data_IF_234395917227
#
_entry.id   IF_234395917227
#
_cell.length_a   1.000
_cell.length_b   1.000
_cell.length_c   1.000
_cell.angle_alpha   90.00
_cell.angle_beta   90.00
_cell.angle_gamma   90.00
#
_symmetry.space_group_name_H-M   'P 1'
#
loop_
_entity.id
_entity.type
_entity.pdbx_description
1 polymer ?
#
# COMPACT_ATOMS: atom_id res chain seq x y z
N UNK A 1 1.40 -44.86 -20.04
CA UNK A 1 1.56 -43.79 -19.48
C UNK A 1 2.26 -43.80 -17.92
N UNK A 2 3.57 -43.72 -18.25
CA UNK A 2 4.63 -43.67 -16.95
C UNK A 2 4.07 -42.58 -15.69
N UNK A 3 4.73 -42.87 -14.64
CA UNK A 3 4.79 -42.27 -13.22
C UNK A 3 5.21 -40.97 -13.14
N UNK A 4 5.40 -39.73 -14.19
CA UNK A 4 6.35 -38.31 -14.46
C UNK A 4 4.83 -37.52 -14.18
N UNK A 5 3.50 -38.14 -13.98
CA UNK A 5 2.59 -36.97 -14.00
C UNK A 5 2.16 -36.41 -12.58
N UNK A 6 3.13 -37.28 -11.80
CA UNK A 6 2.38 -37.05 -10.11
C UNK A 6 3.39 -35.81 -9.46
N UNK A 7 4.47 -35.50 -10.14
CA UNK A 7 5.47 -34.76 -9.12
C UNK A 7 4.87 -33.09 -9.92
N UNK A 8 4.66 -32.14 -9.09
CA UNK A 8 4.49 -30.38 -9.09
C UNK A 8 5.81 -30.16 -10.07
N UNK A 9 5.58 -29.45 -11.03
CA UNK A 9 6.20 -29.51 -12.33
C UNK A 9 7.86 -28.42 -11.78
N UNK A 10 7.42 -27.50 -10.72
CA UNK A 10 8.33 -27.10 -9.62
C UNK A 10 9.57 -27.53 -8.87
N UNK A 11 8.68 -28.79 -8.10
CA UNK A 11 9.41 -29.64 -7.42
C UNK A 11 11.01 -30.02 -8.20
N UNK A 12 10.27 -30.26 -9.25
CA UNK A 12 11.19 -30.99 -10.48
C UNK A 12 12.09 -29.88 -10.86
N UNK A 13 12.20 -28.53 -10.87
CA UNK A 13 12.79 -27.50 -11.58
C UNK A 13 13.55 -27.33 -10.39
N UNK A 14 13.17 -27.04 -8.97
CA UNK A 14 14.39 -26.53 -7.73
C UNK A 14 15.26 -28.31 -7.62
N UNK A 15 14.52 -28.76 -7.75
CA UNK A 15 15.27 -30.48 -7.33
C UNK A 15 16.41 -30.54 -8.45
N UNK A 16 16.16 -29.74 -9.70
CA UNK A 16 17.31 -29.71 -11.17
C UNK A 16 18.02 -28.68 -11.10
N UNK A 17 17.70 -27.87 -10.41
CA UNK A 17 18.48 -26.44 -10.16
C UNK A 17 19.18 -26.60 -8.76
N UNK A 18 19.12 -27.65 -8.03
CA UNK A 18 19.92 -28.23 -6.96
C UNK A 18 20.89 -29.44 -7.43
N UNK A 19 20.25 -29.92 -8.11
CA UNK A 19 20.96 -31.29 -8.97
C UNK A 19 22.27 -30.66 -9.88
N UNK A 20 22.12 -29.70 -10.22
CA UNK A 20 23.35 -28.35 -10.91
C UNK A 20 24.08 -27.90 -10.05
N UNK A 21 23.68 -27.43 -9.01
CA UNK A 21 24.31 -26.88 -8.39
C UNK A 21 25.26 -27.65 -7.45
N UNK A 22 24.75 -29.38 -7.28
CA UNK A 22 25.65 -29.93 -6.81
C UNK A 22 26.74 -30.85 -7.43
N UNK A 23 26.61 -30.40 -8.65
CA UNK A 23 26.96 -30.90 -10.09
C UNK A 23 28.46 -29.99 -10.44
N UNK A 24 27.76 -28.55 -9.73
CA UNK A 24 28.76 -27.74 -9.94
C UNK A 24 29.84 -27.74 -9.12
N UNK A 25 29.50 -28.01 -8.20
CA UNK A 25 30.77 -27.91 -6.83
C UNK A 25 31.48 -28.92 -7.22
N UNK A 26 30.94 -30.24 -7.25
CA UNK A 26 31.88 -31.33 -7.75
C UNK A 26 32.95 -31.15 -8.94
N UNK A 27 31.90 -30.62 -10.15
CA UNK A 27 32.90 -30.19 -11.20
C UNK A 27 34.18 -29.56 -10.82
N UNK A 28 34.14 -28.04 -10.08
CA UNK A 28 34.78 -26.90 -9.57
C UNK A 28 36.16 -27.98 -9.14
N UNK A 29 35.37 -28.76 -7.56
CA UNK A 29 36.46 -29.22 -6.78
C UNK A 29 37.29 -30.45 -7.55
N UNK A 30 36.71 -30.91 -8.51
CA UNK A 30 37.26 -32.26 -8.91
C UNK A 30 38.96 -31.40 -9.86
N UNK A 31 38.34 -30.27 -10.58
CA UNK A 31 39.10 -29.51 -11.61
C UNK A 31 40.29 -29.46 -10.63
N UNK A 32 40.07 -28.92 -9.44
CA UNK A 32 41.43 -28.73 -8.61
C UNK A 32 41.84 -29.77 -8.22
N UNK A 33 41.34 -30.66 -7.43
CA UNK A 33 41.94 -32.11 -7.30
C UNK A 33 42.68 -32.32 -8.93
N UNK A 34 42.38 -32.17 -10.04
CA UNK A 34 43.03 -33.12 -11.11
C UNK A 34 44.37 -32.05 -11.40
N UNK A 35 44.35 -30.78 -11.23
CA UNK A 35 45.76 -29.37 -11.26
C UNK A 35 46.18 -29.85 -10.17
N UNK A 36 46.09 -30.43 -8.65
CA UNK A 36 46.81 -30.90 -7.59
C UNK A 36 47.44 -32.03 -8.32
N UNK A 37 46.89 -33.32 -8.41
CA UNK A 37 47.33 -33.93 -9.20
C UNK A 37 48.17 -34.27 -10.25
N UNK A 38 48.28 -33.36 -11.08
CA UNK A 38 48.88 -33.10 -12.37
C UNK A 38 50.12 -32.11 -11.98
N UNK A 39 50.42 -31.34 -10.53
CA UNK A 39 51.51 -31.19 -9.92
C UNK A 39 52.36 -32.21 -9.42
N UNK A 40 51.75 -32.47 -8.85
CA UNK A 40 52.55 -33.67 -7.99
C UNK A 40 53.00 -34.88 -9.14
N UNK A 41 52.46 -34.86 -9.84
CA UNK A 41 52.83 -36.19 -11.19
C UNK A 41 54.45 -35.60 -11.80
N UNK A 42 54.20 -34.26 -11.92
CA UNK A 42 55.65 -33.21 -11.96
C UNK A 42 56.41 -33.31 -11.42
N UNK A 43 56.66 -33.34 -10.19
CA UNK A 43 57.49 -33.44 -9.54
C UNK A 43 57.98 -34.75 -8.81
N UNK A 44 57.27 -35.95 -9.10
CA UNK A 44 57.51 -37.35 -9.25
C UNK A 44 58.49 -37.08 -10.73
N UNK A 45 58.05 -36.76 -11.58
CA UNK A 45 59.04 -36.75 -12.92
C UNK A 45 60.42 -35.99 -12.92
N UNK A 46 60.26 -34.89 -12.34
CA UNK A 46 61.20 -34.69 -11.71
C UNK A 46 62.26 -35.21 -10.44
N UNK A 47 61.94 -36.01 -9.78
CA UNK A 47 62.93 -36.70 -9.11
C UNK A 47 62.56 -36.07 -7.72
N UNK A 48 61.83 -35.21 -7.30
CA UNK A 48 61.67 -34.46 -6.09
C UNK A 48 60.89 -34.96 -5.19
N UNK A 49 60.04 -36.07 -5.18
CA UNK A 49 59.23 -36.72 -4.28
C UNK A 49 59.28 -38.49 -5.10
N UNK A 50 58.98 -39.30 -4.28
CA UNK A 50 59.10 -40.44 -4.36
C UNK A 50 57.67 -40.99 -4.84
N UNK A 51 57.60 -42.16 -6.03
CA UNK A 51 56.22 -42.88 -6.33
C UNK A 51 55.80 -43.55 -5.11
N UNK A 52 55.90 -43.61 -4.10
CA UNK A 52 55.27 -44.13 -2.91
C UNK A 52 54.87 -43.06 -2.06
N UNK A 53 54.80 -41.46 -2.19
CA UNK A 53 55.03 -40.29 -1.33
C UNK A 53 53.90 -39.65 -2.05
N UNK A 54 54.21 -39.92 -3.71
CA UNK A 54 53.01 -39.45 -4.07
C UNK A 54 51.70 -39.95 -4.37
N UNK A 55 51.76 -41.70 -4.13
CA UNK A 55 50.64 -42.07 -4.22
C UNK A 55 49.61 -41.98 -2.94
N UNK A 56 50.49 -41.86 -1.39
CA UNK A 56 49.96 -41.09 -0.38
C UNK A 56 49.25 -40.15 -0.20
N UNK A 57 49.83 -39.02 -0.94
CA UNK A 57 49.51 -37.45 -1.15
C UNK A 57 48.24 -37.70 -2.17
N UNK A 58 47.78 -38.19 -3.08
CA UNK A 58 47.07 -38.60 -4.02
C UNK A 58 45.32 -38.84 -3.33
N UNK A 59 45.89 -39.60 -2.07
CA UNK A 59 44.64 -40.83 -1.25
C UNK A 59 44.08 -38.88 -0.38
N UNK A 60 45.38 -38.40 0.69
CA UNK A 60 45.05 -37.39 1.16
C UNK A 60 44.41 -36.26 0.53
N UNK A 61 44.68 -36.03 -1.18
CA UNK A 61 44.06 -35.04 -1.50
C UNK A 61 42.79 -35.26 -2.35
N UNK A 62 42.25 -36.58 -2.38
CA UNK A 62 41.06 -36.84 -2.82
C UNK A 62 40.28 -37.10 -1.35
N UNK A 63 40.67 -37.87 -0.32
CA UNK A 63 39.48 -37.42 0.92
C UNK A 63 39.64 -35.55 1.45
N UNK A 64 40.33 -34.44 0.85
CA UNK A 64 40.38 -33.66 1.62
C UNK A 64 39.13 -32.79 0.32
N UNK A 65 39.40 -33.37 -0.58
CA UNK A 65 38.30 -32.97 -1.29
C UNK A 65 36.92 -33.38 -1.52
N UNK A 66 36.62 -34.43 -1.14
CA UNK A 66 35.43 -34.69 -1.02
C UNK A 66 34.95 -34.47 0.88
N UNK A 67 35.78 -33.96 1.93
CA UNK A 67 35.27 -33.23 2.61
C UNK A 67 34.97 -31.99 2.51
N UNK A 68 35.45 -31.34 1.28
CA UNK A 68 35.04 -29.88 1.30
C UNK A 68 33.95 -30.17 0.27
N UNK A 69 33.75 -31.07 -0.92
CA UNK A 69 32.57 -31.04 -1.65
C UNK A 69 31.23 -31.41 -0.59
N UNK A 70 31.34 -32.12 0.49
CA UNK A 70 30.46 -32.47 1.61
C UNK A 70 30.02 -30.83 1.95
N UNK A 71 30.92 -30.33 2.72
CA UNK A 71 30.67 -28.89 3.34
C UNK A 71 30.02 -27.92 2.74
N UNK A 72 30.64 -27.91 1.27
CA UNK A 72 30.15 -26.80 0.40
C UNK A 72 28.33 -27.45 0.25
N UNK A 73 28.62 -28.69 -0.36
CA UNK A 73 26.77 -29.39 -0.56
C UNK A 73 25.45 -28.70 0.72
N UNK A 74 26.20 -28.96 2.23
CA UNK A 74 25.69 -29.14 3.31
C UNK A 74 25.19 -27.18 3.54
N UNK A 75 26.16 -26.26 2.84
CA UNK A 75 26.01 -24.69 2.89
C UNK A 75 24.90 -24.53 1.42
N UNK A 76 24.53 -25.99 0.68
CA UNK A 76 23.43 -25.34 -0.24
C UNK A 76 22.22 -25.20 0.38
N UNK A 77 21.32 -24.05 0.98
CA UNK A 77 20.10 -24.29 1.57
C UNK A 77 19.14 -25.13 0.13
N UNK A 78 18.39 -26.21 0.98
CA UNK A 78 17.63 -27.07 0.25
C UNK A 78 16.69 -26.99 1.49
N UNK A 79 15.36 -25.83 1.26
CA UNK A 79 14.46 -26.32 2.19
C UNK A 79 13.77 -27.25 1.62
N UNK A 80 13.65 -28.57 2.54
CA UNK A 80 12.73 -29.34 1.66
C UNK A 80 11.55 -29.09 2.59
N UNK A 81 11.32 -28.20 3.44
CA UNK A 81 9.77 -27.71 3.99
C UNK A 81 8.88 -27.07 2.54
N UNK A 82 9.24 -26.16 2.00
CA UNK A 82 9.07 -25.66 0.85
C UNK A 82 8.99 -26.24 -0.40
N UNK A 83 9.62 -27.74 -0.35
CA UNK A 83 9.46 -27.86 -1.55
C UNK A 83 8.27 -29.28 -1.78
N UNK A 84 8.02 -29.44 -0.19
CA UNK A 84 6.89 -30.54 0.14
C UNK A 84 5.83 -29.66 0.67
N UNK A 85 5.50 -28.31 0.93
CA UNK A 85 3.94 -27.78 0.86
C UNK A 85 4.02 -27.23 -0.66
N UNK A 86 4.83 -27.43 -1.78
CA UNK A 86 4.48 -27.22 -2.88
C UNK A 86 4.05 -28.15 -3.56
N UNK A 87 4.54 -29.73 -3.60
CA UNK A 87 4.29 -30.63 -3.92
C UNK A 87 2.61 -31.25 -3.21
N UNK A 88 2.37 -30.64 -1.97
CA UNK A 88 0.77 -30.85 -1.11
C UNK A 88 0.08 -30.26 -1.79
N UNK A 89 0.42 -28.74 -2.08
CA UNK A 89 -0.46 -28.03 -3.10
C UNK A 89 -0.72 -28.26 -4.28
N UNK A 90 0.32 -29.33 -4.98
CA UNK A 90 0.16 -29.48 -6.41
C UNK A 90 -1.32 -30.32 -6.44
N UNK A 91 -1.23 -31.75 -5.35
CA UNK A 91 -1.86 -32.75 -5.28
C UNK A 91 -3.57 -32.48 -4.27
N UNK A 92 -3.67 -31.41 -3.72
CA UNK A 92 -4.60 -30.76 -3.32
C UNK A 92 -5.89 -30.47 -4.45
N UNK A 93 -4.66 -29.55 -5.83
CA UNK A 93 -5.53 -28.76 -6.82
C UNK A 93 -5.36 -29.36 -8.09
N UNK A 94 -5.59 -30.67 -8.20
CA UNK A 94 -5.65 -31.94 -8.93
C UNK A 94 -4.94 -31.61 -10.23
N UNK A 95 -3.62 -30.80 -10.02
CA UNK A 95 -2.40 -30.92 -10.78
C UNK A 95 -2.60 -29.08 -11.33
N UNK A 96 -3.23 -28.04 -11.32
CA UNK A 96 -3.04 -27.25 -11.58
C UNK A 96 -1.93 -26.51 -10.10
N UNK A 97 -1.09 -25.68 -10.87
CA UNK A 97 -0.16 -25.29 -10.04
C UNK A 97 -0.57 -23.96 -9.45
N UNK A 98 -0.89 -23.64 -8.45
CA UNK A 98 -1.33 -22.48 -8.06
C UNK A 98 0.08 -21.11 -8.71
N UNK A 99 1.00 -21.05 -8.89
CA UNK A 99 2.02 -20.32 -8.91
C UNK A 99 2.95 -20.03 -10.02
N UNK A 100 2.66 -20.71 -11.41
CA UNK A 100 3.56 -20.88 -12.39
C UNK A 100 4.53 -19.69 -13.06
N UNK A 101 5.89 -20.02 -12.76
CA UNK A 101 6.79 -19.15 -13.28
C UNK A 101 6.59 -18.19 -14.28
N UNK A 102 5.95 -16.86 -14.56
CA UNK A 102 5.95 -16.57 -15.45
C UNK A 102 6.92 -16.04 -16.25
N UNK A 103 6.66 -16.06 -17.24
CA UNK A 103 7.90 -16.00 -18.62
C UNK A 103 8.02 -14.62 -18.71
N UNK A 104 9.23 -13.94 -19.11
CA UNK A 104 9.72 -12.60 -19.39
C UNK A 104 8.47 -11.85 -20.06
N UNK A 105 7.72 -12.54 -21.04
CA UNK A 105 5.97 -11.62 -21.27
C UNK A 105 5.18 -11.73 -20.25
N UNK A 106 5.21 -12.57 -19.30
CA UNK A 106 4.34 -13.12 -18.48
C UNK A 106 4.87 -11.71 -17.22
N UNK A 107 6.10 -11.97 -16.57
CA UNK A 107 5.98 -10.71 -15.85
C UNK A 107 6.26 -9.35 -16.55
N UNK A 108 6.54 -9.19 -17.63
CA UNK A 108 5.75 -7.78 -18.42
C UNK A 108 4.74 -7.50 -18.28
N UNK A 109 3.48 -8.57 -18.72
CA UNK A 109 2.07 -8.32 -18.28
C UNK A 109 1.70 -8.42 -17.00
N UNK A 110 2.24 -8.84 -15.89
CA UNK A 110 1.98 -8.88 -15.25
C UNK A 110 2.48 -7.52 -14.16
N UNK A 111 3.69 -6.77 -14.07
CA UNK A 111 3.47 -5.64 -13.61
C UNK A 111 4.20 -4.52 -14.68
N UNK A 112 3.22 -4.60 -15.70
CA UNK A 112 2.70 -3.51 -16.09
C UNK A 112 2.53 -2.11 -15.29
N UNK A 113 2.70 -0.76 -15.62
CA UNK A 113 2.34 0.09 -14.99
C UNK A 113 0.78 -0.09 -14.39
N UNK A 114 0.54 0.08 -13.40
CA UNK A 114 -0.99 0.00 -12.96
C UNK A 114 -2.00 0.72 -12.85
N UNK A 115 -2.83 1.06 -13.30
CA UNK A 115 -4.33 1.88 -13.89
C UNK A 115 -5.48 1.36 -13.10
N UNK A 116 -5.65 1.39 -11.83
CA UNK A 116 -6.50 0.95 -10.86
C UNK A 116 -7.78 2.08 -10.58
N UNK A 117 -8.59 2.02 -10.85
CA UNK A 117 -10.22 2.86 -10.20
C UNK A 117 -10.23 1.79 -9.35
N UNK A 118 -10.38 2.57 -7.66
CA UNK A 118 -10.92 1.96 -6.64
C UNK A 118 -11.91 2.54 -5.82
N UNK A 119 -13.14 1.53 -5.15
CA UNK A 119 -13.89 2.26 -4.45
C UNK A 119 -12.68 3.34 -3.18
N UNK A 120 -13.52 4.73 -3.07
CA UNK A 120 -13.00 5.21 -1.46
C UNK A 120 -14.45 5.09 -0.51
N UNK A 121 -13.95 4.91 0.81
CA UNK A 121 -14.78 4.81 1.82
C UNK A 121 -14.00 5.96 2.88
N UNK A 122 -14.59 6.54 3.53
CA UNK A 122 -13.56 7.25 4.80
C UNK A 122 -14.51 7.95 5.70
N UNK A 123 -13.76 7.69 6.84
CA UNK A 123 -14.58 8.81 7.74
C UNK A 123 -13.42 9.19 8.75
N UNK A 124 -14.04 10.98 9.10
CA UNK A 124 -12.91 11.67 9.60
C UNK A 124 -13.87 12.32 11.16
N UNK A 125 -12.81 13.14 11.74
CA UNK A 125 -13.25 14.06 12.88
C UNK A 125 -12.96 15.52 12.08
N UNK A 126 -13.62 16.30 12.04
CA UNK A 126 -13.42 17.84 11.66
C UNK A 126 -13.55 18.83 13.04
N UNK A 127 -12.06 19.22 12.89
CA UNK A 127 -12.10 20.48 13.74
C UNK A 127 -11.89 22.39 12.98
N UNK A 128 -11.84 22.93 14.01
CA UNK A 128 -11.52 24.42 12.98
C UNK A 128 -10.50 25.23 13.82
N UNK A 129 -9.53 25.50 12.94
CA UNK A 129 -8.27 26.33 12.98
C UNK A 129 -8.98 27.57 13.05
N UNK A 130 -8.24 28.67 14.30
CA UNK A 130 -8.49 30.11 14.69
C UNK A 130 -9.60 30.09 15.45
N UNK A 131 -9.86 30.58 16.94
CA UNK A 131 -10.90 30.91 17.72
C UNK A 131 -11.14 32.03 17.29
N UNK A 132 -11.86 32.59 16.20
CA UNK A 132 -12.20 34.32 16.22
C UNK A 132 -13.58 34.26 17.07
N UNK A 133 -14.64 33.43 17.18
CA UNK A 133 -15.97 33.83 17.49
C UNK A 133 -16.06 32.65 19.09
N UNK A 134 -15.72 32.84 20.11
CA UNK A 134 -15.94 32.57 21.40
C UNK A 134 -17.25 32.08 21.89
N UNK A 135 -18.48 32.53 21.22
CA UNK A 135 -19.96 31.68 21.57
C UNK A 135 -20.28 30.83 20.38
N UNK A 136 -19.61 30.53 18.85
CA UNK A 136 -19.31 29.74 18.46
C UNK A 136 -18.04 27.95 18.95
N UNK A 137 -17.49 28.72 19.23
CA UNK A 137 -16.49 27.87 19.86
C UNK A 137 -16.69 26.78 21.42
N UNK A 138 -17.51 27.50 21.99
CA UNK A 138 -18.17 27.25 23.60
C UNK A 138 -19.34 25.92 22.85
N UNK A 139 -19.93 26.16 21.93
CA UNK A 139 -21.06 25.29 21.54
C UNK A 139 -20.93 24.68 20.62
N UNK A 140 -19.44 24.42 19.76
CA UNK A 140 -19.31 23.48 18.82
C UNK A 140 -19.19 21.70 19.46
N UNK A 141 -20.02 21.24 18.73
CA UNK A 141 -19.91 19.98 19.57
C UNK A 141 -19.70 19.24 18.31
N UNK A 142 -19.49 17.56 18.82
CA UNK A 142 -18.93 16.56 17.62
C UNK A 142 -19.16 16.81 16.10
N UNK A 143 -18.17 17.24 15.24
CA UNK A 143 -18.66 17.11 14.14
C UNK A 143 -17.54 16.30 13.61
N UNK A 144 -18.27 15.80 12.38
CA UNK A 144 -17.67 14.11 11.88
C UNK A 144 -18.08 14.77 10.35
N UNK A 145 -17.09 13.77 9.47
CA UNK A 145 -17.11 13.91 7.62
C UNK A 145 -17.16 12.21 7.30
N UNK A 146 -18.69 12.26 6.31
CA UNK A 146 -18.53 10.66 6.12
C UNK A 146 -18.32 10.84 3.94
N UNK A 147 -17.43 10.29 3.95
CA UNK A 147 -17.01 10.33 2.51
C UNK A 147 -17.11 9.24 1.46
N UNK A 148 -17.24 8.63 0.50
CA UNK A 148 -17.41 7.91 -0.59
C UNK A 148 -17.19 8.29 -1.82
N UNK A 149 -16.56 7.59 -2.79
CA UNK A 149 -16.48 7.32 -4.10
C UNK A 149 -15.43 6.60 -4.79
N UNK A 150 -14.87 7.27 -5.78
CA UNK A 150 -13.81 6.57 -6.63
C UNK A 150 -12.41 7.44 -6.70
N UNK A 151 -11.48 6.55 -6.68
CA UNK A 151 -10.25 7.13 -6.50
C UNK A 151 -9.25 6.57 -7.84
N UNK A 152 -8.81 6.74 -8.58
CA UNK A 152 -7.92 6.60 -10.01
C UNK A 152 -6.42 6.92 -9.41
N UNK A 153 -6.06 5.77 -9.52
CA UNK A 153 -4.58 5.83 -9.09
C UNK A 153 -3.65 5.25 -10.66
N UNK A 154 -2.99 6.11 -11.23
CA UNK A 154 -1.58 6.04 -12.39
C UNK A 154 -0.41 6.10 -11.80
N UNK A 155 0.10 4.60 -11.91
CA UNK A 155 1.47 4.52 -11.32
C UNK A 155 2.30 4.86 -13.05
N UNK A 156 3.70 5.74 -12.70
CA UNK A 156 4.04 6.37 -14.03
C UNK A 156 4.50 5.08 -14.64
N UNK A 157 5.58 4.68 -14.45
CA UNK A 157 6.21 3.19 -14.97
C UNK A 157 5.95 2.06 -14.39
N UNK A 158 6.49 0.89 -14.32
CA UNK A 158 6.65 -0.41 -14.23
C UNK A 158 7.66 -0.37 -13.05
N UNK A 159 8.62 0.13 -13.28
CA UNK A 159 9.63 0.17 -12.35
C UNK A 159 9.78 1.55 -11.47
N UNK A 160 8.68 2.24 -11.60
CA UNK A 160 8.52 3.65 -10.59
C UNK A 160 7.54 3.70 -9.05
N UNK A 161 8.08 4.17 -7.90
CA UNK A 161 7.54 4.11 -6.70
C UNK A 161 6.78 5.21 -6.92
N UNK A 162 6.50 5.99 -7.97
CA UNK A 162 5.33 7.13 -8.30
C UNK A 162 4.20 6.73 -8.58
N UNK A 163 3.01 7.15 -8.18
CA UNK A 163 1.91 6.89 -9.04
C UNK A 163 1.01 8.61 -8.82
N UNK A 164 0.46 8.69 -9.84
CA UNK A 164 -0.58 9.71 -10.07
C UNK A 164 -1.41 9.26 -8.77
N UNK A 165 -2.51 10.22 -8.18
CA UNK A 165 -3.71 10.14 -7.90
C UNK A 165 -5.14 11.25 -8.11
N UNK A 166 -5.78 10.64 -8.59
CA UNK A 166 -7.26 11.83 -8.50
C UNK A 166 -8.48 10.83 -8.47
N UNK A 167 -9.20 11.59 -8.56
CA UNK A 167 -10.96 10.99 -8.50
C UNK A 167 -11.70 11.30 -8.22
N UNK A 168 -12.98 10.82 -7.79
CA UNK A 168 -14.63 12.11 -7.45
C UNK A 168 -14.94 11.40 -5.83
N UNK A 169 -14.94 12.20 -5.04
CA UNK A 169 -15.41 11.91 -3.54
C UNK A 169 -16.77 12.82 -2.77
N UNK A 170 -17.33 12.21 -2.45
CA UNK A 170 -18.66 12.69 -2.17
C UNK A 170 -18.41 12.67 -0.82
N UNK A 171 -18.17 13.82 -0.21
CA UNK A 171 -17.92 14.07 1.12
C UNK A 171 -19.29 14.96 1.98
N UNK A 172 -20.01 13.86 3.16
CA UNK A 172 -20.96 14.76 3.84
C UNK A 172 -20.13 15.17 5.06
N UNK A 173 -20.40 16.13 5.40
CA UNK A 173 -20.17 17.19 6.45
C UNK A 173 -21.02 17.18 7.21
N UNK A 174 -20.63 16.76 8.43
CA UNK A 174 -21.72 17.46 9.48
C UNK A 174 -21.18 17.98 10.45
N UNK A 175 -21.80 19.18 10.68
CA UNK A 175 -21.28 19.90 12.42
C UNK A 175 -22.55 20.00 13.14
N UNK A 176 -22.49 19.50 14.65
CA UNK A 176 -23.26 19.84 15.31
C UNK A 176 -23.20 20.94 16.37
N UNK A 177 -24.29 21.73 16.68
CA UNK A 177 -24.27 22.27 17.99
C UNK A 177 -24.45 21.75 19.08
N UNK A 178 -23.60 22.13 20.22
CA UNK A 178 -24.30 21.64 21.62
C UNK A 178 -25.63 22.81 21.93
N UNK A 179 -26.28 22.36 23.16
CA UNK A 179 -27.21 23.35 23.59
C UNK A 179 -28.43 23.38 22.67
N UNK A 180 -29.00 24.44 22.96
CA UNK A 180 -31.00 24.99 22.19
C UNK A 180 -30.58 26.24 21.12
N UNK A 181 -29.58 25.72 20.34
CA UNK A 181 -28.96 26.73 19.11
C UNK A 181 -29.45 26.45 18.26
N UNK A 182 -29.69 26.82 17.35
CA UNK A 182 -29.66 26.72 15.86
C UNK A 182 -29.68 27.39 15.21
N UNK A 183 -29.10 27.40 13.82
CA UNK A 183 -28.70 28.21 12.64
C UNK A 183 -29.92 28.75 11.91
N UNK A 184 -29.84 30.03 12.12
CA UNK A 184 -31.05 31.17 11.49
C UNK A 184 -30.50 31.88 10.64
N UNK A 185 -31.17 32.26 9.70
CA UNK A 185 -30.51 33.86 8.79
C UNK A 185 -31.53 35.12 9.47
N UNK A 186 -30.35 36.01 9.44
CA UNK A 186 -30.69 37.23 10.05
C UNK A 186 -31.64 38.23 8.89
N UNK A 187 -31.87 39.30 8.91
CA UNK A 187 -32.70 39.94 8.16
C UNK A 187 -31.96 40.22 7.65
N UNK A 188 -30.49 40.90 6.92
CA UNK A 188 -29.72 40.61 5.76
C UNK A 188 -29.18 39.10 4.92
N UNK A 189 -29.93 38.02 5.50
CA UNK A 189 -29.74 36.90 4.89
C UNK A 189 -28.12 36.20 5.45
N UNK A 190 -27.39 36.44 6.36
CA UNK A 190 -26.47 35.86 6.91
C UNK A 190 -27.22 34.71 7.56
N UNK A 191 -26.14 33.96 8.25
CA UNK A 191 -26.05 32.45 8.77
C UNK A 191 -25.86 33.56 10.49
N UNK A 192 -26.54 33.23 11.33
CA UNK A 192 -26.54 33.52 12.53
C UNK A 192 -26.95 32.34 13.31
N UNK A 193 -26.66 32.30 14.95
CA UNK A 193 -26.86 31.65 16.11
C UNK A 193 -28.28 32.27 16.58
N UNK A 194 -29.17 31.81 16.79
CA UNK A 194 -30.01 31.89 17.66
C UNK A 194 -30.61 30.95 18.74
N UNK A 195 -30.85 31.29 19.50
CA UNK A 195 -31.24 30.54 21.32
C UNK A 195 -32.90 30.21 20.68
N UNK A 196 -32.75 28.87 20.86
CA UNK A 196 -34.11 28.43 20.54
C UNK A 196 -34.86 28.44 21.74
N UNK A 197 -36.17 29.08 22.47
CA UNK A 197 -36.93 29.26 23.46
C UNK A 197 -37.75 27.35 23.95
N UNK A 198 -37.55 26.98 22.87
CA UNK A 198 -38.17 24.97 23.39
C UNK A 198 -36.56 24.54 23.61
N UNK A 199 -36.17 23.69 24.30
CA UNK A 199 -35.00 22.67 23.96
C UNK A 199 -35.09 21.92 22.87
N UNK A 200 -33.76 22.04 22.42
CA UNK A 200 -33.64 21.40 21.45
C UNK A 200 -32.85 19.89 21.51
N UNK A 201 -33.23 18.96 21.18
CA UNK A 201 -32.10 17.76 21.35
C UNK A 201 -30.96 17.41 20.07
N UNK A 202 -31.76 18.25 19.03
CA UNK A 202 -30.64 17.95 17.65
C UNK A 202 -30.86 19.38 17.02
N UNK A 203 -29.20 19.70 16.77
CA UNK A 203 -29.39 21.03 15.84
C UNK A 203 -28.01 20.55 14.97
N UNK A 204 -28.18 19.68 13.92
CA UNK A 204 -27.25 19.93 12.94
C UNK A 204 -27.40 20.66 11.37
N UNK A 205 -26.14 21.01 10.71
CA UNK A 205 -26.29 21.74 10.04
C UNK A 205 -25.10 20.50 8.68
N UNK A 206 -25.59 19.83 7.71
CA UNK A 206 -25.05 18.99 6.49
C UNK A 206 -24.52 19.87 5.33
N UNK A 207 -23.15 19.67 5.36
CA UNK A 207 -22.62 20.28 3.65
C UNK A 207 -22.75 18.96 3.20
N UNK A 208 -23.02 18.80 1.48
CA UNK A 208 -22.87 17.77 0.98
C UNK A 208 -21.45 17.90 -0.44
N UNK A 209 -20.38 17.63 -0.64
CA UNK A 209 -19.44 18.03 -1.71
C UNK A 209 -19.12 17.21 -2.25
N UNK A 210 -19.11 17.57 -3.71
CA UNK A 210 -18.05 17.03 -4.72
C UNK A 210 -16.42 17.25 -4.44
N UNK A 211 -15.52 16.77 -4.22
CA UNK A 211 -14.36 16.60 -4.24
C UNK A 211 -13.73 15.63 -5.18
N UNK A 212 -12.73 16.82 -5.94
CA UNK A 212 -11.96 15.92 -7.24
C UNK A 212 -10.02 15.96 -6.51
N UNK A 213 -9.67 15.03 -5.49
CA UNK A 213 -8.14 15.50 -5.24
C UNK A 213 -7.12 15.04 -6.81
N UNK A 214 -6.25 15.41 -6.45
CA UNK A 214 -5.09 15.58 -7.07
C UNK A 214 -3.56 15.63 -6.41
N UNK A 215 -2.97 14.64 -6.68
CA UNK A 215 -2.16 14.66 -5.91
C UNK A 215 -0.66 13.46 -6.39
N UNK A 216 0.18 12.71 -5.71
CA UNK A 216 1.30 11.77 -5.55
C UNK A 216 1.13 10.88 -4.90
N UNK A 217 1.43 10.12 -5.34
CA UNK A 217 1.88 8.38 -4.17
C UNK A 217 3.06 8.42 -4.30
N UNK A 218 4.30 7.94 -2.75
CA UNK A 218 4.89 7.27 -3.19
C UNK A 218 4.95 6.33 -2.27
N UNK A 219 4.39 4.57 -3.30
CA UNK A 219 5.00 3.94 -3.28
C UNK A 219 6.38 3.20 -1.81
N UNK A 220 6.32 2.79 -1.32
CA UNK A 220 7.76 1.95 -0.57
C UNK A 220 7.60 0.61 -1.02
N UNK A 221 8.68 0.49 -0.98
CA UNK A 221 9.31 -1.00 -2.26
C UNK A 221 10.19 -0.86 -2.54
N UNK A 222 10.85 -2.21 -3.05
CA UNK A 222 12.09 -2.56 -3.57
C UNK A 222 12.14 -2.79 -4.91
N UNK A 223 13.45 -1.99 -5.82
CA UNK A 223 13.23 -2.72 -7.39
C UNK A 223 14.02 -3.88 -7.62
N UNK A 224 13.57 -4.51 -8.36
CA UNK A 224 13.77 -5.95 -8.86
C UNK A 224 14.31 -5.85 -10.07
N UNK A 225 14.91 -6.18 -10.51
CA UNK A 225 16.10 -7.02 -12.33
C UNK A 225 15.80 -8.23 -12.12
N UNK A 226 14.90 -8.85 -13.00
CA UNK A 226 15.29 -10.06 -13.96
C UNK A 226 15.48 -9.98 -15.32
N UNK A 227 16.96 -10.09 -15.84
CA UNK A 227 17.34 -9.97 -17.08
C UNK A 227 17.50 -8.78 -17.50
N UNK A 228 16.71 -8.05 -18.17
CA UNK A 228 16.61 -7.00 -18.92
C UNK A 228 15.54 -6.36 -18.31
N UNK A 229 14.53 -6.63 -17.84
CA UNK A 229 13.67 -6.19 -17.18
C UNK A 229 13.60 -5.55 -15.76
N UNK A 230 13.58 -4.22 -15.31
CA UNK A 230 13.04 -3.81 -13.82
C UNK A 230 12.10 -3.15 -13.41
N UNK A 231 11.73 -3.97 -12.46
CA UNK A 231 9.60 -3.77 -12.38
C UNK A 231 10.07 -3.36 -10.73
N UNK A 232 8.96 -2.01 -10.34
CA UNK A 232 8.95 -1.55 -8.71
C UNK A 232 8.06 -2.85 -8.03
N UNK A 233 8.92 -3.98 -7.08
CA UNK A 233 8.12 -4.38 -5.95
C UNK A 233 7.83 -3.47 -4.63
N UNK A 234 5.99 -3.15 -4.92
CA UNK A 234 5.43 -2.32 -3.46
C UNK A 234 5.50 -2.79 -2.66
N UNK A 235 5.41 -2.57 -1.26
CA UNK A 235 5.09 -3.07 -0.08
C UNK A 235 4.12 -2.57 0.69
N UNK A 236 3.30 -2.50 1.24
CA UNK A 236 2.04 -2.12 1.90
C UNK A 236 2.41 -0.95 2.56
N UNK A 237 3.00 -0.14 2.24
CA UNK A 237 3.45 1.57 2.90
C UNK A 237 3.41 2.30 1.57
N UNK A 238 2.79 3.25 1.58
CA UNK A 238 2.69 4.39 0.77
C UNK A 238 2.62 5.54 1.54
N UNK A 239 2.71 7.18 0.97
CA UNK A 239 2.56 8.35 1.43
C UNK A 239 2.35 8.79 0.32
N UNK A 240 1.52 9.73 0.18
CA UNK A 240 -0.04 10.31 -0.76
C UNK A 240 0.14 11.83 -0.12
N UNK A 241 0.35 12.59 -1.07
CA UNK A 241 0.12 14.05 -1.03
C UNK A 241 -0.17 14.43 -1.98
N UNK A 242 -1.65 15.25 -1.91
CA UNK A 242 -2.93 15.58 -2.53
C UNK A 242 -3.23 17.21 -2.16
N UNK A 243 -3.38 17.72 -3.63
CA UNK A 243 -4.24 18.96 -3.00
C UNK A 243 -5.74 18.32 -3.88
N UNK A 244 -7.21 19.06 -2.76
CA UNK A 244 -8.18 19.02 -4.04
C UNK A 244 -9.13 20.14 -4.26
N UNK A 245 -9.70 20.19 -5.15
CA UNK A 245 -10.69 21.05 -5.13
C UNK A 245 -11.85 20.88 -4.80
N UNK A 246 -13.32 21.33 -4.46
CA UNK A 246 -14.40 20.76 -4.50
C UNK A 246 -15.68 22.09 -4.88
N UNK A 247 -17.00 21.53 -5.10
CA UNK A 247 -17.94 22.45 -5.26
C UNK A 247 -18.85 21.67 -4.53
N UNK A 248 -19.64 22.67 -3.91
CA UNK A 248 -21.11 22.17 -2.72
C UNK A 248 -21.98 22.06 -4.11
N UNK A 249 -22.51 20.48 -4.15
CA UNK A 249 -24.00 19.96 -4.48
C UNK A 249 -24.88 20.48 -3.68
N UNK A 250 -25.48 20.54 -2.42
CA UNK A 250 -26.55 20.73 -1.62
C UNK A 250 -26.44 21.17 0.03
N UNK A 251 -26.83 21.80 0.37
CA UNK A 251 -27.13 21.75 2.54
C UNK A 251 -28.05 20.65 2.78
N UNK A 252 -28.15 20.74 3.85
CA UNK A 252 -29.90 20.13 4.68
C UNK A 252 -29.29 21.09 6.02
N UNK A 253 -30.06 21.66 6.75
CA UNK A 253 -29.79 21.92 7.81
C UNK A 253 -31.22 21.47 8.50
N UNK A 254 -31.20 20.34 9.74
CA UNK A 254 -31.94 19.59 10.68
C UNK A 254 -32.18 20.37 11.76
N UNK A 255 -33.26 20.54 12.21
CA UNK A 255 -33.17 20.99 13.74
C UNK A 255 -34.62 20.24 14.42
N UNK A 256 -34.40 19.66 15.23
CA UNK A 256 -35.61 18.83 15.98
C UNK A 256 -35.13 18.94 17.59
N UNK A 257 -36.92 19.13 17.98
CA UNK A 257 -36.83 19.43 19.39
C UNK A 257 -38.47 18.57 19.89
N UNK A 258 -38.49 18.20 21.09
CA UNK A 258 -40.01 18.14 21.38
C UNK A 258 -41.08 18.09 20.89
N UNK A 259 -41.09 19.33 20.05
CA UNK A 259 -42.51 19.34 18.96
C UNK A 259 -42.43 19.51 17.98
N UNK A 260 -40.75 20.06 17.75
CA UNK A 260 -40.60 20.64 16.40
C UNK A 260 -39.86 20.04 15.94
N UNK A 261 -40.23 19.61 14.35
CA UNK A 261 -39.05 18.56 13.30
C UNK A 261 -39.30 19.30 12.12
N UNK A 262 -38.16 20.34 12.25
CA UNK A 262 -38.42 20.92 10.73
C UNK A 262 -36.27 20.36 10.01
N UNK A 263 -37.17 20.54 8.76
CA UNK A 263 -35.57 19.73 8.17
C UNK A 263 -36.02 21.50 7.02
N UNK A 264 -35.10 22.18 7.45
CA UNK A 264 -34.77 22.75 5.85
C UNK A 264 -33.77 23.55 5.11
N UNK A 265 -34.00 23.41 3.76
CA UNK A 265 -32.83 23.05 2.36
C UNK A 265 -32.67 24.78 2.07
N UNK A 266 -32.60 25.74 3.38
CA UNK A 266 -32.10 26.64 2.80
C UNK A 266 -30.77 27.20 2.93
N UNK A 267 -29.95 28.08 2.15
CA UNK A 267 -28.42 28.22 2.12
C UNK A 267 -28.39 29.03 3.43
N UNK A 268 -27.54 28.03 3.98
CA UNK A 268 -26.91 28.25 5.63
C UNK A 268 -25.58 29.06 5.35
N UNK A 269 -24.86 30.03 4.45
CA UNK A 269 -23.87 30.63 3.71
C UNK A 269 -22.54 29.64 3.64
N UNK A 270 -23.06 28.35 3.26
CA UNK A 270 -21.78 27.16 3.20
C UNK A 270 -20.92 27.66 2.09
N UNK A 271 -19.74 27.31 2.16
CA UNK A 271 -18.60 27.62 0.70
C UNK A 271 -18.83 27.25 -0.32
N UNK A 272 -19.28 28.13 -1.59
CA UNK A 272 -19.58 27.06 -2.22
C UNK A 272 -18.62 26.47 -2.81
N UNK A 273 -17.38 26.84 -2.78
CA UNK A 273 -16.16 26.36 -3.32
C UNK A 273 -15.24 26.13 -2.40
N UNK A 274 -14.43 24.66 -1.98
CA UNK A 274 -13.51 24.58 -1.47
C UNK A 274 -12.33 24.07 -1.63
N UNK A 275 -11.18 24.36 -0.94
CA UNK A 275 -9.78 23.40 -1.67
C UNK A 275 -8.94 23.73 -0.31
N UNK A 276 -8.36 22.54 -0.85
CA UNK A 276 -7.06 22.35 0.42
C UNK A 276 -5.97 21.73 0.43
N UNK A 277 -5.32 21.01 0.97
CA UNK A 277 -4.20 19.76 1.08
C UNK A 277 -4.93 18.91 1.92
N UNK A 278 -3.99 17.66 2.06
CA UNK A 278 -4.00 16.44 2.02
C UNK A 278 -3.27 15.71 1.97
N UNK A 279 -2.65 15.27 3.73
CA UNK A 279 -1.46 13.80 3.29
C UNK A 279 -2.16 12.94 4.29
N UNK A 280 -1.68 11.57 3.24
CA UNK A 280 -2.14 9.91 3.31
C UNK A 280 -0.80 9.37 3.61
N UNK A 281 -1.02 8.46 5.02
CA UNK A 281 -0.65 7.25 4.96
C UNK A 281 -1.42 6.40 5.26
N UNK A 282 -0.62 5.11 4.58
CA UNK A 282 -1.25 3.70 3.84
C UNK A 282 -0.58 2.77 4.45
N UNK A 283 -1.10 2.11 5.29
CA UNK A 283 -0.38 1.25 6.06
C UNK A 283 -1.91 -0.41 5.49
N UNK A 284 -0.63 -1.19 5.23
CA UNK A 284 -2.04 -2.43 4.56
C UNK A 284 -3.07 -1.72 3.95
N UNK A 285 -4.28 -2.15 4.46
CA UNK A 285 -5.50 -2.13 3.92
C UNK A 285 -6.01 -0.54 4.74
N UNK A 286 -5.46 -0.14 5.74
CA UNK A 286 -6.13 1.16 6.39
C UNK A 286 -5.01 2.66 5.60
N UNK A 287 -5.75 3.50 5.53
CA UNK A 287 -5.02 4.50 5.17
C UNK A 287 -5.32 5.75 6.10
N UNK A 288 -4.53 6.48 6.69
CA UNK A 288 -4.71 7.06 7.77
C UNK A 288 -4.23 8.40 6.98
N UNK A 289 -4.91 9.57 6.91
CA UNK A 289 -5.17 10.84 6.46
C UNK A 289 -5.29 12.32 7.68
N UNK A 290 -4.34 13.17 7.24
CA UNK A 290 -4.67 14.77 7.53
C UNK A 290 -4.98 15.34 6.63
N UNK A 291 -6.22 15.83 6.90
CA UNK A 291 -6.42 17.61 5.60
C UNK A 291 -6.49 19.13 6.27
N UNK A 292 -6.09 19.93 5.28
CA UNK A 292 -6.11 21.12 5.90
C UNK A 292 -7.14 22.01 4.86
N UNK A 293 -7.89 22.70 5.24
CA UNK A 293 -8.86 23.76 4.23
C UNK A 293 -7.88 24.50 4.16
N UNK A 294 -7.63 25.39 3.11
CA UNK A 294 -7.24 26.52 2.50
C UNK A 294 -7.88 27.87 2.24
N UNK A 295 -9.85 27.04 1.55
CA UNK A 295 -10.76 28.37 1.97
C UNK A 295 -11.36 28.31 3.66
N UNK A 296 -12.14 29.22 3.60
CA UNK A 296 -12.91 29.70 4.41
C UNK A 296 -14.36 28.78 4.78
N UNK A 297 -14.39 28.27 5.71
CA UNK A 297 -15.60 27.28 5.80
C UNK A 297 -16.52 27.69 5.81
N UNK A 298 -17.43 28.79 5.98
CA UNK A 298 -18.56 29.56 5.49
C UNK A 298 -17.92 30.72 4.33
N UNK A 299 -19.13 31.30 3.72
CA UNK A 299 -18.93 32.08 2.44
C UNK A 299 -18.02 33.40 3.45
N UNK A 300 -17.33 34.45 2.45
CA UNK A 300 -16.59 35.47 3.27
C UNK A 300 -17.87 36.42 3.39
N UNK A 301 -17.41 37.39 4.06
CA UNK A 301 -18.72 38.59 4.93
C UNK A 301 -19.86 38.15 5.72
N UNK A 302 -19.77 36.82 6.11
CA UNK A 302 -21.48 36.34 6.28
C UNK A 302 -21.45 35.97 8.12
N UNK A 303 -20.44 34.86 8.41
CA UNK A 303 -20.79 34.54 9.58
C UNK A 303 -19.25 34.17 10.66
N UNK A 304 -17.98 33.39 9.93
CA UNK A 304 -16.51 33.29 10.19
C UNK A 304 -15.87 33.00 9.17
N UNK A 305 -14.82 33.26 9.12
CA UNK A 305 -13.38 32.97 8.40
C UNK A 305 -13.20 31.67 8.79
N UNK A 306 -12.93 31.13 10.37
CA UNK A 306 -12.27 29.60 10.27
C UNK A 306 -12.08 29.05 9.19
N UNK A 307 -11.32 28.15 9.17
CA UNK A 307 -10.80 26.88 8.40
C UNK A 307 -10.65 25.87 8.78
N UNK A 308 -11.27 24.66 8.12
CA UNK A 308 -11.40 23.24 8.42
C UNK A 308 -10.34 22.97 8.38
N UNK A 309 -10.09 22.02 9.62
CA UNK A 309 -9.14 20.71 9.20
C UNK A 309 -9.50 19.65 9.82
N UNK A 310 -9.27 18.40 9.27
CA UNK A 310 -9.97 17.20 9.24
C UNK A 310 -8.75 16.12 9.64
N UNK A 311 -8.74 14.77 10.85
CA UNK A 311 -8.61 13.71 10.43
C UNK A 311 -8.96 12.41 10.96
N UNK A 312 -8.97 11.09 10.24
CA UNK A 312 -9.60 10.45 9.56
C UNK A 312 -9.11 9.23 9.49
N UNK A 313 -9.79 7.99 9.36
CA UNK A 313 -9.45 6.66 8.54
C UNK A 313 -9.98 6.88 7.37
N UNK A 314 -9.44 6.11 5.84
CA UNK A 314 -9.93 5.48 4.86
C UNK A 314 -9.69 4.74 4.46
N UNK A 315 -10.62 3.76 3.81
CA UNK A 315 -10.27 2.34 2.90
C UNK A 315 -10.18 2.40 1.30
N UNK A 316 -9.73 1.68 0.61
CA UNK A 316 -9.60 1.51 -0.98
C UNK A 316 -10.42 0.31 -0.82
N UNK A 317 -11.21 -0.22 -1.32
CA UNK A 317 -12.09 -1.93 -2.12
C UNK A 317 -12.31 -1.92 -3.24
#
# INVERSE_FOLDING_TARGET
MGDQDKVSPKVREKMDEFQLQIRGIVNEEKAKLDESIQKLDKDVAEGKITKEEAEETKVQLAEASSEIINERIQKVNFDLDDLIKKQVAFAILNGNDADAVPTLEDLKKKHRATHNLTGYIGYGFMGFSDKTDDNLDDRLGFANNFELGLTYTKQFNAASPWSLKSGMIFSWRTTRLDDDYKFVRDTNGNTTLAHSETSLDKSKLRGSYLIVPLGLQYTFGNKVTVDDFTYYKEKDLAITANVYGGVKLSNNNIVKGDDISQRDKKDYNLNPFVYGAQLTFKINSVNIYARKEFSNYFDKNTFDDRKMFQFGINFGF
#
